data_IF_735262323449
#
_entry.id   IF_735262323449
#
_cell.length_a   1.000
_cell.length_b   1.000
_cell.length_c   1.000
_cell.angle_alpha   90.00
_cell.angle_beta   90.00
_cell.angle_gamma   90.00
#
_symmetry.space_group_name_H-M   'P 1'
#
loop_
_entity.id
_entity.type
_entity.pdbx_description
1 polymer ?
#
# COMPACT_ATOMS: atom_id res chain seq x y z
N UNK A 1 -24.12 -23.98 6.66
CA UNK A 1 -24.91 -24.04 7.96
C UNK A 1 -24.00 -24.21 9.29
N UNK A 2 -23.18 -25.43 9.09
CA UNK A 2 -22.01 -25.95 9.85
C UNK A 2 -20.88 -25.52 10.07
N UNK A 3 -20.33 -24.41 9.45
CA UNK A 3 -19.12 -23.82 9.80
C UNK A 3 -19.50 -22.07 10.36
N UNK A 4 -20.46 -21.90 10.56
CA UNK A 4 -20.77 -20.77 11.29
C UNK A 4 -21.14 -20.68 12.69
N UNK A 5 -21.54 -21.96 12.66
CA UNK A 5 -21.61 -22.71 14.99
C UNK A 5 -19.81 -22.79 15.51
N UNK A 6 -19.11 -22.92 14.43
CA UNK A 6 -18.09 -23.03 15.10
C UNK A 6 -17.64 -22.52 15.27
N UNK A 7 -17.37 -21.31 14.23
CA UNK A 7 -17.21 -20.22 14.99
C UNK A 7 -17.50 -19.12 15.96
N UNK A 8 -18.78 -19.74 16.34
CA UNK A 8 -19.53 -19.07 17.18
C UNK A 8 -19.13 -19.93 18.57
N UNK A 9 -19.06 -20.78 18.41
CA UNK A 9 -18.25 -21.15 19.83
C UNK A 9 -16.66 -21.06 20.12
N UNK A 10 -16.04 -20.97 19.03
CA UNK A 10 -14.62 -20.47 19.31
C UNK A 10 -14.15 -19.06 20.07
N UNK A 11 -15.03 -17.82 19.85
CA UNK A 11 -14.90 -16.49 20.15
C UNK A 11 -15.57 -16.36 21.49
N UNK A 12 -16.55 -17.32 22.14
CA UNK A 12 -16.33 -16.75 23.46
C UNK A 12 -15.62 -17.48 24.33
N UNK A 13 -14.11 -17.98 24.33
CA UNK A 13 -13.30 -18.83 24.79
C UNK A 13 -11.85 -18.06 24.77
N UNK A 14 -11.84 -17.21 23.93
CA UNK A 14 -10.31 -16.32 23.91
C UNK A 14 -9.83 -15.05 24.66
N UNK A 15 -9.02 -14.62 25.67
CA UNK A 15 -8.92 -13.01 25.74
C UNK A 15 -8.50 -12.59 24.25
N UNK A 16 -8.86 -11.42 24.25
CA UNK A 16 -8.54 -10.03 22.85
C UNK A 16 -6.87 -10.67 22.10
N UNK A 17 -6.20 -10.94 23.54
CA UNK A 17 -4.49 -11.30 23.29
C UNK A 17 -4.27 -12.30 21.99
N UNK A 18 -5.52 -13.42 22.74
CA UNK A 18 -4.82 -14.36 21.76
C UNK A 18 -5.40 -14.13 20.12
N UNK A 19 -7.29 -14.04 19.99
CA UNK A 19 -7.63 -13.11 18.92
C UNK A 19 -6.31 -12.63 17.79
N UNK A 20 -5.70 -11.47 18.69
CA UNK A 20 -4.72 -11.13 17.89
C UNK A 20 -3.58 -11.65 17.43
N UNK A 21 -3.01 -12.64 18.11
CA UNK A 21 -2.29 -13.75 18.34
C UNK A 21 -2.21 -14.82 16.76
N UNK A 22 -3.56 -14.98 16.77
CA UNK A 22 -3.69 -16.16 15.48
C UNK A 22 -4.24 -15.18 14.45
N UNK A 23 -4.30 -13.95 14.35
CA UNK A 23 -4.26 -13.29 12.59
C UNK A 23 -3.40 -13.17 12.20
N UNK A 24 -2.11 -13.31 12.87
CA UNK A 24 -0.42 -13.06 12.36
C UNK A 24 0.17 -14.42 12.15
N UNK A 25 -0.72 -15.25 12.34
CA UNK A 25 0.37 -16.73 11.93
C UNK A 25 0.89 -17.06 10.98
N UNK A 26 0.73 -16.30 10.11
CA UNK A 26 1.52 -16.57 8.49
C UNK A 26 2.56 -15.10 8.19
N UNK A 27 2.92 -14.39 8.90
CA UNK A 27 3.54 -13.81 8.90
C UNK A 27 5.13 -13.91 9.87
N UNK A 28 5.89 -13.83 8.49
CA UNK A 28 7.33 -14.54 9.18
C UNK A 28 7.86 -13.13 9.56
N UNK A 29 6.74 -11.85 9.76
CA UNK A 29 7.38 -10.71 10.76
C UNK A 29 7.93 -10.71 11.72
N UNK A 30 8.60 -10.85 12.73
CA UNK A 30 8.54 -10.39 13.84
C UNK A 30 8.32 -9.20 14.05
N UNK A 31 7.17 -8.63 13.98
CA UNK A 31 6.55 -7.21 14.09
C UNK A 31 6.60 -6.55 15.47
N UNK A 32 7.54 -7.59 16.86
CA UNK A 32 7.36 -6.82 17.76
C UNK A 32 9.20 -6.35 17.32
N UNK A 33 9.99 -7.20 17.07
CA UNK A 33 11.22 -6.96 16.90
C UNK A 33 11.20 -5.80 15.66
N UNK A 34 10.50 -5.60 14.95
CA UNK A 34 10.17 -3.88 14.01
C UNK A 34 10.23 -3.23 14.64
N UNK A 35 8.97 -2.74 15.61
CA UNK A 35 8.59 -2.06 16.11
C UNK A 35 9.50 -1.28 17.30
N UNK A 36 10.49 -2.55 17.80
CA UNK A 36 11.12 -2.40 18.89
C UNK A 36 12.29 -1.07 18.40
N UNK A 37 12.37 -1.60 16.83
CA UNK A 37 13.70 -1.01 15.91
C UNK A 37 13.51 0.31 15.78
N UNK A 38 12.04 0.66 15.13
CA UNK A 38 11.43 1.78 14.85
C UNK A 38 10.76 2.85 15.69
N UNK A 39 11.12 3.98 15.84
CA UNK A 39 10.62 5.09 16.52
C UNK A 39 9.48 4.93 16.55
N UNK A 40 8.30 4.02 16.88
CA UNK A 40 7.25 4.64 16.84
C UNK A 40 6.31 5.30 17.50
N UNK A 41 7.16 5.54 18.86
CA UNK A 41 6.37 6.28 20.18
C UNK A 41 4.97 6.14 20.14
N UNK A 42 4.56 5.25 20.29
CA UNK A 42 2.67 4.97 20.41
C UNK A 42 1.99 5.52 19.04
N UNK A 43 2.65 5.73 17.74
CA UNK A 43 1.94 6.10 16.53
C UNK A 43 1.33 4.53 16.30
N UNK A 44 -0.11 4.51 15.21
CA UNK A 44 -0.53 3.77 14.22
C UNK A 44 0.13 3.33 13.16
N UNK A 45 0.61 2.02 13.23
CA UNK A 45 1.67 1.38 11.76
C UNK A 45 0.95 0.64 10.98
N UNK A 46 1.19 1.27 9.85
CA UNK A 46 0.50 -0.02 8.62
C UNK A 46 1.95 -0.46 7.98
N UNK A 47 1.66 -1.53 7.87
CA UNK A 47 1.89 -2.42 6.46
C UNK A 47 1.60 -2.72 4.96
N UNK A 48 1.69 -1.95 4.32
CA UNK A 48 1.48 -1.58 2.72
C UNK A 48 2.47 -3.07 1.92
N UNK A 49 2.44 -2.17 0.40
CA UNK A 49 3.34 -3.21 -0.48
C UNK A 49 2.62 -4.33 -1.12
N UNK A 50 3.58 -5.07 -1.62
CA UNK A 50 3.04 -6.45 -2.36
C UNK A 50 3.26 -7.57 -0.79
N UNK A 51 4.21 -7.12 0.24
CA UNK A 51 4.20 -7.94 1.08
C UNK A 51 2.82 -8.09 2.43
N UNK A 52 1.88 -6.80 2.34
CA UNK A 52 0.76 -6.92 2.91
C UNK A 52 -0.22 -7.89 1.88
N UNK A 53 0.02 -8.49 0.86
CA UNK A 53 -1.04 -9.11 0.06
C UNK A 53 -0.35 -10.60 -0.61
N UNK A 54 0.79 -11.21 0.58
CA UNK A 54 1.08 -12.00 0.07
C UNK A 54 1.78 -12.58 -1.45
N UNK A 55 2.08 -11.31 -1.99
CA UNK A 55 2.40 -11.35 -3.55
C UNK A 55 3.53 -11.03 -3.92
N UNK A 56 4.55 -10.88 -2.50
CA UNK A 56 6.15 -10.40 -2.74
C UNK A 56 6.85 -11.40 -3.63
N UNK A 57 8.02 -10.74 -3.66
CA UNK A 57 9.23 -11.85 -4.25
C UNK A 57 10.31 -11.25 -3.31
N UNK A 58 10.66 -12.30 -3.21
CA UNK A 58 12.20 -12.54 -2.25
C UNK A 58 13.47 -11.01 -2.31
N UNK A 59 13.25 -9.92 -3.16
CA UNK A 59 13.54 -8.77 -3.34
C UNK A 59 13.02 -7.38 -3.07
N UNK A 60 11.55 -8.05 -2.46
CA UNK A 60 10.54 -7.12 -2.26
C UNK A 60 11.27 -6.45 -0.61
N UNK A 61 11.20 -5.43 -0.48
CA UNK A 61 11.01 -4.35 0.79
C UNK A 61 9.46 -4.87 1.61
N UNK A 62 10.27 -4.12 2.53
CA UNK A 62 8.79 -4.22 3.81
C UNK A 62 8.37 -2.61 3.73
N UNK A 63 7.67 -2.18 3.21
CA UNK A 63 6.75 -1.26 2.94
C UNK A 63 5.85 -0.51 4.13
N UNK A 64 6.51 0.43 5.34
CA UNK A 64 5.92 0.22 6.80
C UNK A 64 5.75 2.06 6.65
N UNK A 65 4.50 2.06 7.02
CA UNK A 65 3.93 3.60 7.10
C UNK A 65 3.94 3.71 8.41
N UNK A 66 4.36 4.79 9.05
CA UNK A 66 4.26 5.44 10.86
C UNK A 66 3.48 6.66 10.57
N UNK A 67 1.91 6.67 11.25
CA UNK A 67 1.02 7.81 11.11
C UNK A 67 1.18 8.56 12.29
N UNK A 68 2.72 9.10 11.74
CA UNK A 68 2.38 10.20 13.18
C UNK A 68 2.73 11.64 12.43
N UNK A 69 2.06 11.59 11.26
CA UNK A 69 1.57 13.73 10.74
C UNK A 69 2.68 14.20 10.26
N UNK A 70 4.07 13.48 10.50
CA UNK A 70 5.04 14.44 9.87
C UNK A 70 5.32 14.33 8.80
N UNK A 71 5.53 15.17 8.00
CA UNK A 71 6.20 15.76 6.72
C UNK A 71 7.46 15.83 6.71
N UNK A 72 8.12 14.56 6.82
CA UNK A 72 9.71 14.12 6.50
C UNK A 72 10.10 12.82 5.61
N UNK A 73 11.09 13.06 4.69
CA UNK A 73 11.23 12.09 3.93
C UNK A 73 11.14 10.60 4.41
N UNK A 74 10.99 9.73 3.00
CA UNK A 74 11.07 8.65 3.47
C UNK A 74 12.15 8.36 3.47
N UNK A 75 12.40 6.63 4.47
CA UNK A 75 13.91 6.61 4.95
C UNK A 75 13.99 4.80 4.53
N UNK A 76 15.41 4.53 4.38
CA UNK A 76 15.77 2.91 4.41
C UNK A 76 16.26 2.47 5.11
N UNK A 77 15.58 1.22 5.89
CA UNK A 77 16.58 0.68 7.16
C UNK A 77 17.01 -0.93 6.32
N UNK A 78 18.11 -0.95 6.77
CA UNK A 78 18.25 -2.80 6.87
C UNK A 78 18.63 -3.61 8.15
N UNK A 79 18.19 -4.50 7.96
CA UNK A 79 18.52 -5.35 9.19
C UNK A 79 18.54 -6.93 8.73
N UNK A 80 19.36 -7.73 8.90
CA UNK A 80 20.04 -8.99 8.80
C UNK A 80 19.50 -8.93 7.01
N UNK A 81 19.89 -8.73 6.18
CA UNK A 81 19.61 -8.71 4.77
C UNK A 81 18.22 -7.74 4.28
N UNK A 82 17.52 -7.75 5.36
CA UNK A 82 15.90 -7.32 4.92
C UNK A 82 15.87 -5.86 5.08
N UNK A 83 15.51 -5.00 3.66
CA UNK A 83 15.04 -3.65 3.50
C UNK A 83 13.70 -3.25 3.93
N UNK A 84 13.55 -2.47 4.81
CA UNK A 84 12.38 -1.76 5.20
C UNK A 84 12.38 -0.22 4.52
N UNK A 85 10.77 -0.23 4.42
CA UNK A 85 11.59 1.14 3.31
C UNK A 85 9.89 1.78 4.59
N UNK A 86 10.59 3.59 4.96
CA UNK A 86 9.52 4.08 5.99
C UNK A 86 9.09 4.92 5.11
N UNK A 87 8.11 5.25 5.68
CA UNK A 87 6.89 6.21 5.01
C UNK A 87 6.19 7.05 6.12
N UNK A 88 5.71 8.01 6.21
CA UNK A 88 5.11 9.26 7.07
C UNK A 88 4.34 9.43 6.56
N UNK A 89 2.96 9.09 7.29
CA UNK A 89 1.68 9.26 6.88
C UNK A 89 0.94 10.40 7.90
N UNK A 90 -0.19 10.60 7.77
CA UNK A 90 -1.04 11.59 8.47
C UNK A 90 -2.32 10.91 8.46
N UNK A 91 -3.54 10.53 9.59
CA UNK A 91 -4.96 10.29 9.30
C UNK A 91 -5.84 11.20 8.71
N UNK A 92 -5.20 12.24 8.61
CA UNK A 92 -6.04 13.52 8.03
C UNK A 92 -5.83 13.80 6.10
N UNK A 93 -4.96 12.62 5.72
CA UNK A 93 -5.00 12.65 4.14
C UNK A 93 -6.07 12.64 3.49
N UNK A 94 -5.49 13.71 2.71
CA UNK A 94 -7.13 13.95 1.39
C UNK A 94 -6.48 13.69 -0.37
N UNK A 95 -4.97 13.09 -0.37
CA UNK A 95 -4.52 12.93 -1.52
C UNK A 95 -4.91 11.54 -2.25
N UNK A 96 -5.82 11.43 -3.33
CA UNK A 96 -6.58 10.01 -3.79
C UNK A 96 -5.14 9.26 -4.30
N UNK A 97 -4.00 9.98 -4.60
CA UNK A 97 -2.73 8.71 -4.77
C UNK A 97 -2.16 8.34 -3.81
N UNK A 98 -2.00 8.99 -2.41
CA UNK A 98 -1.07 8.35 -1.35
C UNK A 98 -3.07 7.30 -0.81
N UNK A 99 -3.89 8.10 -0.60
CA UNK A 99 -4.80 7.32 -0.39
C UNK A 99 -5.39 5.76 -0.94
N UNK A 100 -4.87 5.51 -2.27
CA UNK A 100 -4.59 4.57 -3.10
C UNK A 100 -3.57 3.12 -2.15
N UNK A 101 -2.50 3.88 -2.01
CA UNK A 101 -1.66 3.22 -1.41
C UNK A 101 -1.66 2.79 0.23
N UNK A 102 -2.86 3.52 0.84
CA UNK A 102 -2.82 3.26 2.34
C UNK A 102 -4.22 1.87 2.32
N UNK A 103 -4.55 1.94 0.94
CA UNK A 103 -5.51 0.57 0.73
C UNK A 103 -4.92 -0.79 0.84
N UNK A 104 -5.82 -1.69 1.37
CA UNK A 104 -5.80 -2.79 1.71
C UNK A 104 -4.24 -2.94 2.67
N UNK A 105 -3.75 -1.78 3.82
CA UNK A 105 -2.89 -1.61 4.51
C UNK A 105 -3.15 -3.02 5.47
N UNK A 106 -2.43 -3.51 5.89
CA UNK A 106 -2.18 -4.30 7.35
C UNK A 106 -1.61 -3.80 7.95
N UNK A 107 -2.67 -3.48 9.35
CA UNK A 107 -2.43 -2.96 10.24
C UNK A 107 -1.19 -3.62 11.51
N UNK A 108 -0.40 -3.18 11.56
CA UNK A 108 0.71 -3.70 12.96
C UNK A 108 0.55 -3.42 14.24
N UNK A 109 0.58 -1.64 14.45
CA UNK A 109 0.47 -1.56 15.36
C UNK A 109 -1.12 -0.53 15.53
N UNK A 110 -2.31 -0.29 16.36
CA UNK A 110 -3.56 0.95 16.44
C UNK A 110 -3.97 0.49 18.33
N UNK A 111 -3.27 1.21 18.64
CA UNK A 111 -3.89 1.13 19.83
C UNK A 111 -5.30 1.71 20.37
N UNK A 112 -5.44 2.76 19.97
CA UNK A 112 -6.54 3.98 19.88
C UNK A 112 -7.74 3.36 18.97
N UNK A 113 -7.46 2.60 17.98
CA UNK A 113 -8.14 2.02 16.79
C UNK A 113 -8.32 3.23 15.80
N UNK A 114 -7.42 4.25 15.62
CA UNK A 114 -7.69 5.34 15.15
C UNK A 114 -7.80 5.26 13.16
N UNK A 115 -6.20 4.37 13.21
CA UNK A 115 -5.81 3.89 11.70
C UNK A 115 -6.82 3.14 11.07
N UNK A 116 -7.06 2.10 12.27
CA UNK A 116 -8.86 1.04 11.45
C UNK A 116 -9.74 1.43 11.37
N UNK A 117 -10.31 2.95 11.90
CA UNK A 117 -11.50 3.89 11.63
C UNK A 117 -11.05 5.12 10.06
N UNK A 118 -9.61 5.01 9.96
CA UNK A 118 -9.55 5.77 9.01
C UNK A 118 -9.71 4.89 7.72
N UNK A 119 -8.84 3.55 7.66
CA UNK A 119 -8.64 2.73 6.81
C UNK A 119 -10.65 2.47 6.21
N UNK A 120 -11.32 2.35 7.53
CA UNK A 120 -12.92 2.41 6.72
C UNK A 120 -13.30 3.06 6.04
N UNK A 121 -12.86 4.52 6.18
CA UNK A 121 -13.08 5.72 5.53
C UNK A 121 -12.67 5.45 4.27
N UNK A 122 -11.31 4.75 4.25
CA UNK A 122 -10.75 4.65 2.84
C UNK A 122 -11.68 3.57 2.42
N UNK A 123 -11.71 2.74 2.43
CA UNK A 123 -12.87 1.36 2.08
C UNK A 123 -14.26 2.19 1.63
N UNK A 124 -14.99 3.04 1.80
CA UNK A 124 -16.24 3.53 2.28
C UNK A 124 -16.17 4.03 0.77
N UNK A 125 -15.01 4.95 0.42
CA UNK A 125 -14.88 5.78 -0.46
C UNK A 125 -14.06 5.21 -1.71
N UNK A 126 -13.43 3.78 -1.65
CA UNK A 126 -12.76 3.31 -2.83
C UNK A 126 -13.04 3.24 -4.29
N UNK A 127 -14.16 3.17 -4.62
CA UNK A 127 -14.51 3.79 -6.03
C UNK A 127 -13.87 4.75 -6.55
N UNK A 128 -14.44 6.33 -5.62
CA UNK A 128 -14.34 7.66 -5.86
C UNK A 128 -12.84 7.54 -5.60
N UNK A 129 -12.03 7.45 -5.12
CA UNK A 129 -10.14 7.20 -4.90
C UNK A 129 -9.39 6.74 -5.93
N UNK A 130 -9.96 5.68 -6.37
CA UNK A 130 -9.48 4.50 -7.74
C UNK A 130 -10.07 5.74 -8.69
N UNK A 131 -11.34 5.90 -9.29
CA UNK A 131 -11.76 6.82 -10.24
C UNK A 131 -10.92 8.08 -10.15
N UNK A 132 -10.86 8.85 -8.96
CA UNK A 132 -9.67 10.10 -9.10
C UNK A 132 -8.36 9.44 -9.34
N UNK A 133 -7.77 8.42 -9.11
CA UNK A 133 -6.61 7.88 -9.67
C UNK A 133 -6.56 7.50 -11.13
N UNK A 134 -7.61 6.60 -11.53
CA UNK A 134 -7.56 6.30 -13.03
C UNK A 134 -7.04 7.59 -14.02
N UNK A 135 -8.39 8.69 -13.43
CA UNK A 135 -8.05 9.88 -13.97
C UNK A 135 -7.09 10.71 -14.01
N UNK A 136 -6.12 10.81 -13.00
CA UNK A 136 -4.90 11.70 -13.62
C UNK A 136 -3.78 10.92 -14.13
N UNK A 137 -4.21 8.99 -13.95
CA UNK A 137 -3.03 8.41 -14.93
C UNK A 137 -3.39 9.05 -16.36
N UNK A 138 -4.79 8.80 -16.74
CA UNK A 138 -4.96 8.92 -18.33
C UNK A 138 -4.30 10.52 -18.62
N UNK A 139 -4.64 11.47 -17.87
CA UNK A 139 -4.02 12.80 -18.12
C UNK A 139 -2.46 12.95 -17.89
N UNK A 140 -1.98 12.48 -17.16
CA UNK A 140 -0.69 11.93 -16.92
C UNK A 140 0.30 11.48 -18.59
N UNK A 141 -0.72 10.52 -18.75
CA UNK A 141 -0.65 9.35 -20.19
C UNK A 141 -0.23 10.27 -21.21
N UNK A 142 -1.84 11.50 -21.38
CA UNK A 142 -1.93 11.69 -22.67
C UNK A 142 -0.66 13.33 -22.64
N UNK A 143 -0.33 13.69 -21.64
CA UNK A 143 0.91 14.68 -21.29
C UNK A 143 2.23 13.95 -22.14
N UNK A 144 2.48 12.99 -21.47
CA UNK A 144 3.80 12.02 -21.63
C UNK A 144 3.37 11.80 -23.36
N UNK A 145 2.59 11.26 -24.00
CA UNK A 145 2.15 11.01 -25.31
C UNK A 145 2.33 12.35 -25.76
N UNK A 146 2.22 13.27 -25.90
CA UNK A 146 1.92 14.84 -26.65
C UNK A 146 3.52 15.20 -26.19
N UNK A 147 4.41 15.21 -25.33
CA UNK A 147 5.94 15.12 -25.38
C UNK A 147 6.48 14.28 -26.09
N UNK A 148 5.62 13.09 -26.61
CA UNK A 148 7.04 12.37 -27.56
C UNK A 148 6.50 12.25 -28.73
N UNK A 149 5.60 13.01 -29.28
CA UNK A 149 5.17 12.98 -30.44
C UNK A 149 5.74 14.10 -30.92
N UNK A 150 5.60 15.64 -30.06
CA UNK A 150 6.27 17.02 -29.96
C UNK A 150 7.83 16.34 -30.32
N UNK A 151 8.70 15.89 -30.06
CA UNK A 151 10.06 15.63 -29.10
C UNK A 151 10.23 14.32 -29.90
N UNK A 152 9.66 14.04 -31.07
CA UNK A 152 10.52 12.72 -32.14
C UNK A 152 11.45 12.99 -32.84
N UNK A 153 12.69 12.55 -32.63
CA UNK A 153 14.34 12.98 -33.88
C UNK A 153 14.35 14.50 -33.14
N UNK A 154 13.99 14.78 -31.93
CA UNK A 154 14.50 16.38 -31.53
C UNK A 154 14.59 16.37 -29.84
N UNK A 155 13.88 15.70 -29.17
CA UNK A 155 13.92 15.58 -27.79
C UNK A 155 14.92 14.39 -27.54
N UNK A 156 16.09 13.95 -26.54
CA UNK A 156 16.53 12.71 -26.54
C UNK A 156 15.74 12.03 -25.58
N UNK A 157 15.04 12.31 -25.06
CA UNK A 157 14.02 11.78 -23.95
C UNK A 157 12.59 11.85 -24.20
N UNK A 158 12.30 11.55 -25.34
CA UNK A 158 11.08 10.86 -26.29
C UNK A 158 11.10 9.40 -26.18
N UNK A 159 11.80 8.52 -26.10
CA UNK A 159 11.49 7.61 -25.73
C UNK A 159 11.25 7.26 -24.34
N UNK A 160 11.89 8.17 -23.31
CA UNK A 160 11.60 7.68 -22.04
C UNK A 160 10.03 8.42 -22.01
N UNK A 161 9.28 9.73 -22.18
CA UNK A 161 8.26 9.50 -22.31
C UNK A 161 7.24 8.98 -22.58
N UNK A 162 7.61 8.00 -23.82
CA UNK A 162 6.41 7.45 -24.41
C UNK A 162 6.46 6.19 -23.13
N UNK A 163 7.26 5.31 -22.52
CA UNK A 163 7.67 4.23 -21.03
C UNK A 163 6.87 5.31 -20.30
N UNK A 164 7.07 6.77 -19.95
CA UNK A 164 6.22 6.95 -18.94
C UNK A 164 4.41 6.75 -19.18
N UNK A 165 4.35 7.11 -20.22
CA UNK A 165 2.72 7.15 -20.98
C UNK A 165 2.49 5.58 -20.58
N UNK A 166 2.66 4.73 -20.93
CA UNK A 166 2.93 3.23 -21.01
C UNK A 166 2.65 2.62 -19.43
N UNK A 167 3.81 3.33 -18.38
CA UNK A 167 3.23 2.79 -16.47
C UNK A 167 2.41 3.69 -16.58
N UNK A 168 1.98 5.00 -17.16
CA UNK A 168 0.31 5.56 -16.70
C UNK A 168 -0.85 5.07 -17.09
N UNK A 169 -0.97 4.16 -18.20
CA UNK A 169 -1.98 3.47 -18.69
C UNK A 169 -2.31 2.21 -18.00
N UNK A 170 -0.89 1.80 -17.71
CA UNK A 170 -1.02 0.21 -17.02
C UNK A 170 -1.57 0.22 -15.52
N UNK A 171 -1.20 1.46 -14.92
CA UNK A 171 -1.39 1.87 -13.26
C UNK A 171 -3.56 1.94 -13.43
N UNK A 172 -3.87 2.94 -14.68
CA UNK A 172 -5.21 3.15 -15.05
C UNK A 172 -5.61 2.09 -15.15
N UNK A 173 -5.34 0.93 -16.17
CA UNK A 173 -5.99 -0.50 -16.23
C UNK A 173 -6.16 -0.87 -14.43
N UNK A 174 -4.87 -1.13 -13.83
CA UNK A 174 -5.03 -1.86 -12.68
C UNK A 174 -6.36 -1.14 -11.99
N UNK A 175 -5.94 0.18 -11.69
CA UNK A 175 -7.10 0.84 -10.26
C UNK A 175 -8.55 0.67 -11.01
N UNK A 176 -8.50 0.22 -12.57
CA UNK A 176 -10.13 -0.08 -13.02
C UNK A 176 -10.39 -1.15 -12.53
N UNK A 177 -9.64 -2.15 -12.36
CA UNK A 177 -10.13 -3.61 -11.99
C UNK A 177 -9.75 -3.36 -10.27
N UNK A 178 -9.78 -2.17 -9.51
CA UNK A 178 -9.45 -1.88 -7.71
C UNK A 178 -8.40 -2.85 -7.78
N UNK A 179 -7.33 -3.23 -8.13
CA UNK A 179 -6.15 -3.34 -8.04
C UNK A 179 -5.33 -2.44 -7.68
N UNK A 180 -4.15 -2.09 -6.53
CA UNK A 180 -3.54 -1.01 -6.29
C UNK A 180 -1.86 -1.63 -7.24
N UNK A 181 -2.18 -0.27 -7.96
CA UNK A 181 -0.45 -0.31 -9.04
C UNK A 181 0.35 -0.73 -8.43
N UNK A 182 1.20 -1.78 -8.71
CA UNK A 182 2.73 -2.21 -7.97
C UNK A 182 3.17 -2.89 -9.61
N UNK A 183 4.72 -1.35 -9.34
CA UNK A 183 5.78 -1.36 -10.48
C UNK A 183 6.25 -3.35 -10.75
N UNK A 184 6.67 -3.42 -9.45
CA UNK A 184 7.42 -4.64 -9.77
C UNK A 184 6.94 -6.18 -10.05
N UNK A 185 5.24 -5.82 -9.65
CA UNK A 185 4.46 -7.27 -10.10
C UNK A 185 3.07 -6.63 -11.08
N UNK A 186 3.19 -5.52 -11.79
CA UNK A 186 2.23 -5.05 -12.70
C UNK A 186 2.00 -5.92 -14.11
N UNK A 187 2.99 -6.34 -14.57
CA UNK A 187 3.37 -7.17 -15.93
C UNK A 187 2.63 -8.78 -15.26
N UNK A 188 2.72 -9.34 -14.41
CA UNK A 188 2.02 -10.37 -13.42
C UNK A 188 0.73 -10.23 -13.09
N UNK A 189 0.02 -9.05 -12.94
CA UNK A 189 -1.08 -8.50 -12.69
C UNK A 189 -2.20 -8.67 -13.73
N UNK A 190 -1.31 -8.13 -14.77
CA UNK A 190 -2.18 -7.73 -16.60
C UNK A 190 -2.05 -8.62 -17.19
N UNK A 191 -1.19 -9.69 -16.90
CA UNK A 191 -1.24 -11.22 -17.56
C UNK A 191 -2.50 -12.15 -16.92
#
# INVERSE_FOLDING_TARGET
MKNLLILHSIVKNYNFETLYKIYFYNFHLDVKNLLEKLPVNGYPVGLGGCRSQNTNYDCCEYDITIFDGKKQSESIFESDGVFYHIYHGGLEETSPYILLQYHDLTILFDEQWELRMFLSRIQEKKEQIFNAYVKNCLVEAKVCITKTKNGLGTDPYAASWLKTAAYFIADAISAINFQRPSPTHMLKALR
#
